data_IF_035745272644
#
_entry.id   IF_035745272644
#
_cell.length_a   1.000
_cell.length_b   1.000
_cell.length_c   1.000
_cell.angle_alpha   90.00
_cell.angle_beta   90.00
_cell.angle_gamma   90.00
#
_symmetry.space_group_name_H-M   'P 1'
#
loop_
_entity.id
_entity.type
_entity.pdbx_description
1 polymer ?
#
# COMPACT_ATOMS: atom_id res chain seq x y z
N UNK A 1 22.16 -21.23 1.86
CA UNK A 1 20.52 -22.32 1.20
C UNK A 1 20.06 -22.52 2.78
N UNK A 2 20.76 -22.33 4.04
CA UNK A 2 19.77 -22.77 4.96
C UNK A 2 19.24 -21.26 5.68
N UNK A 3 19.38 -20.22 5.38
CA UNK A 3 18.97 -19.57 6.09
C UNK A 3 17.69 -18.69 5.15
N UNK A 4 17.40 -19.54 3.91
CA UNK A 4 16.19 -19.34 3.20
C UNK A 4 15.02 -20.26 3.69
N UNK A 5 15.62 -21.70 4.21
CA UNK A 5 14.58 -22.63 4.62
C UNK A 5 14.55 -22.13 6.56
N UNK A 6 14.97 -21.14 6.64
CA UNK A 6 14.89 -21.00 8.06
C UNK A 6 13.75 -19.81 7.80
N UNK A 7 14.06 -19.29 7.20
CA UNK A 7 12.96 -17.81 6.52
C UNK A 7 11.84 -18.18 6.29
N UNK A 8 11.49 -19.63 4.90
CA UNK A 8 10.00 -20.36 4.84
C UNK A 8 9.74 -20.88 5.87
N UNK A 9 10.20 -21.79 6.77
CA UNK A 9 9.62 -21.86 7.57
C UNK A 9 9.43 -21.76 8.72
N UNK A 10 9.80 -20.11 9.00
CA UNK A 10 9.15 -19.06 10.08
C UNK A 10 7.83 -18.78 9.45
N UNK A 11 7.90 -18.34 8.64
CA UNK A 11 6.44 -17.96 7.68
C UNK A 11 5.57 -18.96 7.69
N UNK A 12 6.05 -20.22 7.18
CA UNK A 12 4.80 -21.31 7.43
C UNK A 12 4.28 -21.77 8.86
N UNK A 13 5.36 -21.62 9.53
CA UNK A 13 5.09 -21.82 11.27
C UNK A 13 4.05 -20.39 11.75
N UNK A 14 4.25 -19.47 11.15
CA UNK A 14 3.22 -17.90 11.74
C UNK A 14 1.90 -18.74 11.30
N UNK A 15 1.51 -18.95 9.71
CA UNK A 15 0.27 -19.72 9.02
C UNK A 15 -0.33 -20.57 9.67
N UNK A 16 0.34 -21.85 10.28
CA UNK A 16 -0.08 -22.77 10.69
C UNK A 16 -0.26 -22.69 12.52
N UNK A 17 0.33 -22.01 13.28
CA UNK A 17 0.08 -21.65 14.82
C UNK A 17 -1.34 -20.83 14.74
N UNK A 18 -1.28 -19.62 13.67
CA UNK A 18 -2.68 -19.21 13.13
C UNK A 18 -3.80 -19.78 13.11
N UNK A 19 -3.81 -20.34 12.56
CA UNK A 19 -5.16 -21.73 12.10
C UNK A 19 -5.51 -22.74 13.35
N UNK A 20 -4.44 -23.00 13.87
CA UNK A 20 -4.65 -24.25 15.13
C UNK A 20 -5.72 -23.77 16.59
N UNK A 21 -6.18 -22.06 16.45
CA UNK A 21 -6.81 -22.18 17.46
C UNK A 21 -7.99 -22.79 17.30
N UNK A 22 -9.21 -23.72 18.35
CA UNK A 22 -10.00 -24.09 18.24
C UNK A 22 -11.23 -23.30 18.55
N UNK A 23 -11.64 -23.31 17.00
CA UNK A 23 -12.69 -22.10 16.95
C UNK A 23 -12.42 -21.34 15.44
N UNK A 24 -12.52 -21.47 14.53
CA UNK A 24 -12.52 -20.52 13.54
C UNK A 24 -13.77 -19.49 13.99
N UNK A 25 -12.92 -18.58 14.51
CA UNK A 25 -13.92 -17.27 14.46
C UNK A 25 -13.13 -16.84 13.08
N UNK A 26 -14.66 -15.81 12.84
CA UNK A 26 -14.82 -15.83 11.19
C UNK A 26 -13.97 -14.21 11.57
N UNK A 27 -13.07 -14.05 10.34
CA UNK A 27 -12.38 -12.68 10.11
C UNK A 27 -12.91 -12.00 10.28
N UNK A 28 -13.01 -10.96 10.67
CA UNK A 28 -13.13 -9.64 10.68
C UNK A 28 -13.17 -8.45 9.71
N UNK A 29 -13.90 -8.05 8.65
CA UNK A 29 -13.04 -7.12 8.28
C UNK A 29 -14.01 -5.77 7.61
N UNK A 30 -13.02 -5.21 7.96
CA UNK A 30 -13.47 -3.92 7.85
C UNK A 30 -13.05 -2.72 6.77
N UNK A 31 -13.78 -2.10 5.83
CA UNK A 31 -13.84 -1.45 4.87
C UNK A 31 -13.46 -0.24 5.06
N UNK A 32 -12.90 0.65 4.78
CA UNK A 32 -12.94 2.07 4.79
C UNK A 32 -12.57 2.95 3.32
N UNK A 33 -12.75 4.09 2.59
CA UNK A 33 -11.97 4.38 1.81
C UNK A 33 -12.65 6.35 1.64
N UNK A 34 -11.89 6.46 0.69
CA UNK A 34 -12.67 7.91 0.09
C UNK A 34 -12.98 8.22 -0.89
N UNK A 35 -13.99 8.94 -1.57
CA UNK A 35 -14.48 8.86 -3.12
C UNK A 35 -14.05 10.46 -3.09
N UNK A 36 -13.02 11.28 -4.07
CA UNK A 36 -12.70 12.44 -4.81
C UNK A 36 -13.47 12.74 -5.90
N UNK A 37 -13.93 13.68 -5.88
CA UNK A 37 -14.69 14.24 -7.19
C UNK A 37 -13.97 15.67 -7.10
N UNK A 38 -13.41 16.09 -8.20
CA UNK A 38 -13.09 17.21 -8.85
C UNK A 38 -13.25 17.76 -9.78
N UNK A 39 -13.81 18.57 -9.98
CA UNK A 39 -14.47 20.02 -11.26
C UNK A 39 -13.81 21.34 -11.00
N UNK A 40 -13.42 21.40 -12.24
CA UNK A 40 -12.46 23.10 -12.38
C UNK A 40 -13.22 23.74 -13.65
N UNK A 41 -13.42 24.95 -13.75
CA UNK A 41 -13.71 24.92 -14.56
C UNK A 41 -12.82 26.63 -14.68
N UNK A 42 -12.10 26.83 -15.82
CA UNK A 42 -11.25 28.02 -15.80
C UNK A 42 -10.48 28.53 -17.01
N UNK A 43 -10.34 29.55 -17.17
CA UNK A 43 -9.73 30.33 -18.34
C UNK A 43 -8.57 31.06 -17.79
N UNK A 44 -7.91 30.55 -16.79
CA UNK A 44 -6.62 31.37 -16.53
C UNK A 44 -5.72 31.14 -17.79
N UNK A 45 -5.06 31.87 -18.99
CA UNK A 45 -3.83 32.09 -19.49
C UNK A 45 -2.57 32.49 -19.14
N UNK A 46 -1.71 31.83 -18.33
CA UNK A 46 -0.34 32.32 -18.17
C UNK A 46 0.19 33.03 -19.21
N UNK A 47 -0.09 32.43 -20.62
CA UNK A 47 0.66 33.02 -21.72
C UNK A 47 -0.32 34.04 -22.88
N UNK A 48 0.38 34.68 -23.30
CA UNK A 48 -0.16 35.71 -23.80
C UNK A 48 -1.25 35.21 -25.02
N UNK A 49 -1.51 34.07 -24.99
CA UNK A 49 -2.19 33.61 -26.44
C UNK A 49 -3.99 32.90 -25.55
N UNK A 50 -4.90 33.58 -26.03
CA UNK A 50 -6.31 33.84 -25.57
C UNK A 50 -6.55 32.07 -25.45
N UNK A 51 -6.58 31.96 -23.49
CA UNK A 51 -6.92 30.57 -23.28
C UNK A 51 -8.25 30.35 -23.70
N UNK A 52 -8.63 29.02 -24.05
CA UNK A 52 -9.35 28.35 -24.18
C UNK A 52 -10.14 28.38 -22.40
N UNK A 53 -11.68 28.29 -23.03
CA UNK A 53 -12.14 27.82 -21.47
C UNK A 53 -11.90 26.56 -21.28
N UNK A 54 -11.34 26.28 -20.41
CA UNK A 54 -11.08 24.47 -19.88
C UNK A 54 -11.91 24.19 -18.82
N UNK A 55 -13.02 23.55 -19.22
CA UNK A 55 -13.47 22.50 -18.20
C UNK A 55 -12.61 20.92 -17.90
N UNK A 56 -12.30 20.68 -16.62
CA UNK A 56 -11.85 20.00 -15.96
C UNK A 56 -12.31 18.75 -14.70
N UNK A 57 -12.77 17.89 -15.29
CA UNK A 57 -13.71 17.00 -14.15
C UNK A 57 -12.50 15.65 -14.14
N UNK A 58 -12.68 15.05 -12.96
CA UNK A 58 -11.75 13.83 -12.10
C UNK A 58 -12.61 13.42 -11.37
N UNK A 59 -12.08 12.12 -11.08
CA UNK A 59 -12.49 10.92 -10.16
C UNK A 59 -11.39 10.42 -9.73
N UNK A 60 -11.20 9.83 -8.44
CA UNK A 60 -9.84 9.16 -7.60
C UNK A 60 -11.42 8.42 -6.35
N UNK A 61 -11.22 6.64 -6.30
CA UNK A 61 -11.89 5.97 -5.49
C UNK A 61 -10.61 5.55 -4.45
N UNK A 62 -10.34 5.61 -2.93
CA UNK A 62 -9.32 4.78 -2.69
C UNK A 62 -10.00 4.07 -1.66
N UNK A 63 -9.65 2.69 -1.41
CA UNK A 63 -10.72 1.89 -0.50
C UNK A 63 -9.43 0.81 0.09
N UNK A 64 -9.51 0.76 1.30
CA UNK A 64 -8.84 -0.26 2.48
C UNK A 64 -9.53 -0.92 2.94
N UNK A 65 -9.15 -2.64 3.13
CA UNK A 65 -10.04 -3.61 3.45
C UNK A 65 -9.06 -4.17 4.41
N UNK A 66 -9.46 -4.04 5.67
CA UNK A 66 -8.63 -5.07 6.82
C UNK A 66 -9.10 -6.20 6.92
N UNK A 67 -8.23 -7.17 7.19
CA UNK A 67 -8.43 -8.43 7.31
C UNK A 67 -8.29 -9.26 8.57
N UNK A 68 -8.82 -8.89 9.77
CA UNK A 68 -8.68 -9.02 11.05
C UNK A 68 -8.72 -10.78 11.54
N UNK A 69 -7.81 -11.53 11.30
CA UNK A 69 -7.66 -12.54 11.85
C UNK A 69 -8.17 -12.54 13.13
N UNK A 70 -6.89 -12.08 14.32
CA UNK A 70 -7.14 -12.12 15.63
C UNK A 70 -6.74 -10.59 16.04
N UNK A 71 -6.57 -10.53 17.02
CA UNK A 71 -5.87 -9.42 17.97
C UNK A 71 -4.45 -8.99 17.61
N UNK A 72 -3.65 -10.10 17.35
CA UNK A 72 -2.30 -10.08 16.93
C UNK A 72 -1.70 -10.46 15.65
N UNK A 73 -2.98 -10.38 14.63
CA UNK A 73 -2.88 -10.89 13.08
C UNK A 73 -3.92 -10.16 11.94
N UNK A 74 -3.52 -9.17 11.42
CA UNK A 74 -4.34 -8.40 10.56
C UNK A 74 -3.69 -8.33 9.21
N UNK A 75 -4.62 -8.29 8.04
CA UNK A 75 -3.85 -8.63 6.95
C UNK A 75 -4.67 -6.80 6.23
N UNK A 76 -3.98 -5.86 5.24
CA UNK A 76 -4.44 -4.83 4.84
C UNK A 76 -4.20 -4.67 3.30
N UNK A 77 -4.96 -4.41 2.87
CA UNK A 77 -4.81 -4.07 1.47
C UNK A 77 -5.82 -3.00 0.86
N UNK A 78 -4.85 -2.09 0.08
CA UNK A 78 -5.64 -0.61 -0.31
C UNK A 78 -5.18 -0.75 -1.94
N UNK A 79 -6.64 -0.77 -2.27
CA UNK A 79 -6.61 -0.22 -3.58
C UNK A 79 -6.92 1.15 -4.13
N UNK A 80 -6.44 1.39 -5.18
CA UNK A 80 -6.78 3.22 -6.03
C UNK A 80 -7.37 2.92 -7.63
N UNK A 81 -8.34 3.60 -7.64
CA UNK A 81 -9.20 3.50 -8.83
C UNK A 81 -8.79 4.75 -9.25
N UNK A 82 -8.34 5.42 -9.94
CA UNK A 82 -8.42 6.63 -10.63
C UNK A 82 -6.64 7.09 -10.86
N UNK A 83 -6.02 8.47 -10.88
CA UNK A 83 -6.88 9.01 -11.44
C UNK A 83 -7.89 9.17 -12.73
N UNK A 84 -8.78 9.38 -12.81
CA UNK A 84 -9.82 8.75 -13.76
C UNK A 84 -10.37 10.57 -14.78
N UNK A 85 -9.73 11.13 -15.48
CA UNK A 85 -10.19 12.37 -15.92
C UNK A 85 -11.32 12.05 -17.09
N UNK A 86 -12.73 12.80 -16.86
CA UNK A 86 -14.09 12.74 -17.79
C UNK A 86 -13.55 13.14 -19.34
N UNK A 87 -13.94 12.53 -19.77
CA UNK A 87 -13.58 12.75 -21.27
C UNK A 87 -12.59 11.90 -22.05
N UNK A 88 -11.67 11.45 -21.50
CA UNK A 88 -10.29 11.12 -21.69
C UNK A 88 -10.41 9.35 -21.70
N UNK A 89 -10.38 8.95 -23.20
CA UNK A 89 -10.57 7.82 -23.54
C UNK A 89 -9.18 6.93 -22.71
N UNK A 90 -8.12 7.27 -22.93
CA UNK A 90 -6.70 6.53 -22.69
C UNK A 90 -6.87 6.35 -21.30
N UNK A 91 -7.40 7.07 -20.83
CA UNK A 91 -7.72 7.05 -18.67
C UNK A 91 -9.03 6.42 -18.48
N UNK A 92 -9.70 5.49 -19.66
CA UNK A 92 -11.25 5.69 -19.01
C UNK A 92 -12.66 5.98 -18.91
N UNK A 93 -11.83 7.65 -19.05
CA UNK A 93 -13.26 8.63 -19.12
C UNK A 93 -14.17 8.81 -20.10
N UNK A 94 -13.96 8.09 -20.80
CA UNK A 94 -14.69 8.97 -22.21
C UNK A 94 -15.96 7.99 -22.18
N UNK A 95 -16.97 8.18 -23.26
CA UNK A 95 -17.70 7.50 -23.53
C UNK A 95 -17.53 6.25 -24.25
N UNK A 96 -17.90 5.27 -23.98
CA UNK A 96 -17.66 3.93 -24.29
C UNK A 96 -16.05 3.13 -24.16
N UNK A 97 -15.26 3.65 -23.43
CA UNK A 97 -14.52 3.18 -22.88
C UNK A 97 -14.84 2.25 -21.87
N UNK A 98 -13.68 1.14 -21.75
CA UNK A 98 -13.95 -0.21 -20.88
C UNK A 98 -13.21 0.30 -19.31
N UNK A 99 -13.31 1.61 -18.76
CA UNK A 99 -13.00 2.42 -17.53
C UNK A 99 -11.32 2.10 -17.00
N UNK A 100 -11.41 2.51 -16.20
CA UNK A 100 -10.11 2.17 -15.50
C UNK A 100 -9.27 0.88 -14.80
N UNK A 101 -8.15 0.56 -14.91
CA UNK A 101 -7.62 -0.79 -13.78
C UNK A 101 -7.97 0.07 -12.34
N UNK A 102 -7.73 -1.49 -11.66
CA UNK A 102 -7.68 -1.00 -10.10
C UNK A 102 -5.79 -1.60 -9.94
N UNK A 103 -5.48 -0.50 -9.24
CA UNK A 103 -4.53 -0.36 -8.98
C UNK A 103 -4.29 -1.31 -7.17
N UNK A 104 -3.11 -2.08 -6.69
CA UNK A 104 -3.12 -2.47 -5.22
C UNK A 104 -1.88 -1.31 -5.10
N UNK A 105 -2.01 -0.38 -3.96
CA UNK A 105 -1.05 0.15 -3.47
C UNK A 105 -0.29 0.16 -2.09
N UNK A 106 -0.80 -0.95 -1.61
CA UNK A 106 -0.86 -1.75 -0.30
C UNK A 106 -1.20 -2.79 -0.22
N UNK A 107 -0.49 -4.05 0.05
CA UNK A 107 -0.77 -5.39 0.42
C UNK A 107 0.44 -5.92 1.56
N UNK A 108 0.22 -5.77 2.88
CA UNK A 108 0.79 -6.20 3.86
C UNK A 108 -0.26 -6.95 5.36
N UNK A 109 0.85 -7.83 5.37
CA UNK A 109 0.32 -8.25 7.03
C UNK A 109 0.82 -7.69 8.31
N UNK A 110 0.29 -7.16 9.33
CA UNK A 110 0.96 -7.22 10.23
C UNK A 110 0.58 -7.90 11.27
N UNK A 111 1.91 -8.46 12.20
CA UNK A 111 1.87 -9.49 13.18
C UNK A 111 2.17 -8.86 14.15
N UNK A 112 1.71 -8.85 15.62
CA UNK A 112 1.76 -8.45 16.63
C UNK A 112 2.54 -10.16 17.32
N UNK A 113 3.75 -9.84 17.73
CA UNK A 113 4.29 -11.58 18.37
C UNK A 113 3.67 -11.37 19.94
N UNK A 114 2.96 -12.32 20.22
CA UNK A 114 2.22 -12.87 21.45
C UNK A 114 2.99 -12.53 22.67
N UNK A 115 2.49 -11.81 23.71
CA UNK A 115 3.18 -11.43 24.60
C UNK A 115 4.14 -10.84 24.91
N UNK A 116 4.11 -10.10 23.59
CA UNK A 116 5.49 -8.53 23.60
C UNK A 116 4.94 -7.69 22.56
N UNK A 117 5.99 -6.50 22.82
CA UNK A 117 5.36 -5.40 22.20
C UNK A 117 5.90 -5.02 20.85
N UNK A 118 6.33 -6.49 20.31
CA UNK A 118 7.44 -6.36 18.45
C UNK A 118 6.23 -6.64 17.89
N UNK A 119 5.78 -5.97 16.49
CA UNK A 119 5.30 -5.98 15.66
C UNK A 119 6.06 -6.35 14.21
N UNK A 120 5.75 -7.19 13.61
CA UNK A 120 6.65 -7.68 12.30
C UNK A 120 5.45 -7.26 11.33
N UNK A 121 5.70 -6.67 10.05
CA UNK A 121 4.55 -6.10 8.80
C UNK A 121 5.77 -6.40 7.99
N UNK A 122 4.77 -7.58 7.05
CA UNK A 122 5.42 -7.83 5.76
C UNK A 122 4.82 -7.51 4.52
N UNK A 123 5.14 -7.22 3.54
CA UNK A 123 4.67 -6.77 1.98
C UNK A 123 5.00 -5.78 1.82
N UNK A 124 3.97 -5.41 0.80
CA UNK A 124 3.76 -3.88 -0.28
C UNK A 124 3.06 -2.74 1.33
N UNK A 125 4.23 -1.98 1.92
CA UNK A 125 3.73 -1.37 2.96
C UNK A 125 3.97 0.06 2.39
N UNK A 126 3.11 1.26 3.19
CA UNK A 126 3.54 3.01 3.21
C UNK A 126 5.18 2.75 4.26
N UNK A 127 6.04 3.55 3.04
CA UNK A 127 7.19 3.41 4.06
C UNK A 127 7.76 5.30 3.90
N UNK A 128 7.84 5.20 5.27
CA UNK A 128 8.82 7.09 5.39
C UNK A 128 9.51 6.51 6.50
N UNK A 129 10.91 8.13 6.28
CA UNK A 129 11.70 8.03 7.40
C UNK A 129 11.63 9.56 7.72
N UNK A 130 11.67 9.54 9.22
CA UNK A 130 11.82 10.98 9.66
C UNK A 130 12.04 11.61 9.48
N UNK A 131 11.56 12.92 9.11
CA UNK A 131 11.86 14.10 7.63
C UNK A 131 12.05 15.04 9.10
N UNK A 132 13.65 15.08 9.08
CA UNK A 132 14.17 16.42 9.87
C UNK A 132 13.98 17.99 9.06
N UNK A 133 13.86 17.90 7.57
CA UNK A 133 14.75 19.47 7.32
C UNK A 133 13.72 19.53 5.73
N UNK A 134 13.72 18.94 4.75
CA UNK A 134 12.83 18.92 3.87
C UNK A 134 12.58 17.80 2.49
N UNK A 135 11.88 17.27 2.91
CA UNK A 135 10.92 15.95 2.38
C UNK A 135 11.91 14.78 3.10
N UNK A 136 11.12 13.45 2.12
CA UNK A 136 12.74 12.29 2.48
C UNK A 136 13.62 12.47 1.47
N UNK A 137 14.26 12.56 2.17
CA UNK A 137 15.96 12.54 0.98
C UNK A 137 15.84 10.99 0.76
N UNK A 138 15.63 9.65 0.94
CA UNK A 138 15.79 8.66 0.10
C UNK A 138 14.93 8.22 -0.69
N UNK A 139 13.45 8.45 -0.11
CA UNK A 139 12.33 8.04 -1.03
C UNK A 139 11.72 9.19 -2.58
N UNK A 140 11.72 10.29 -1.66
CA UNK A 140 11.60 11.59 -3.08
C UNK A 140 10.39 11.93 -2.95
N UNK A 141 9.59 11.38 -2.56
CA UNK A 141 7.95 11.98 -2.49
C UNK A 141 7.44 11.43 -1.40
N UNK A 142 6.18 11.82 -0.70
CA UNK A 142 5.20 11.76 0.01
C UNK A 142 4.35 10.61 0.08
N UNK A 143 4.62 9.55 -1.19
CA UNK A 143 4.04 8.38 -1.53
C UNK A 143 4.86 7.13 -1.57
N UNK A 144 5.60 7.53 -0.54
CA UNK A 144 6.76 6.23 -0.72
C UNK A 144 5.84 4.89 0.05
N UNK A 145 6.03 3.40 -1.43
CA UNK A 145 5.69 2.64 -0.83
C UNK A 145 6.74 1.60 -1.33
N UNK A 146 6.86 0.84 -0.15
CA UNK A 146 7.92 -0.45 -0.34
C UNK A 146 7.59 -2.01 -0.01
N UNK A 147 8.16 -2.46 -0.85
CA UNK A 147 8.11 -4.07 -0.35
C UNK A 147 9.44 -4.73 0.23
N UNK A 148 8.55 -5.02 1.58
CA UNK A 148 9.90 -5.29 2.49
C UNK A 148 9.58 -5.77 3.65
N UNK A 149 10.45 -6.14 5.02
CA UNK A 149 9.56 -6.74 6.68
C UNK A 149 10.32 -5.21 6.99
N UNK A 150 9.19 -4.95 8.21
CA UNK A 150 9.25 -3.93 8.93
C UNK A 150 8.95 -4.38 10.49
N UNK A 151 10.08 -4.40 11.52
CA UNK A 151 10.09 -4.67 12.93
C UNK A 151 10.38 -3.72 14.09
N UNK A 152 9.19 -3.51 14.79
CA UNK A 152 9.24 -2.25 15.19
C UNK A 152 8.96 -2.55 17.04
N UNK A 153 9.39 -2.40 17.77
CA UNK A 153 9.21 -2.12 19.04
C UNK A 153 9.12 -1.43 20.18
N UNK A 154 8.31 -1.49 20.90
CA UNK A 154 7.85 -0.07 21.70
C UNK A 154 8.49 -0.27 23.34
N UNK A 155 9.54 0.49 23.64
CA UNK A 155 10.12 0.35 25.03
C UNK A 155 9.30 0.89 26.00
N UNK A 156 8.44 1.82 25.76
CA UNK A 156 8.00 2.55 26.60
C UNK A 156 7.29 3.48 26.28
N UNK A 157 5.97 4.62 26.63
CA UNK A 157 5.36 5.42 26.16
C UNK A 157 6.49 6.55 25.34
N UNK A 158 7.47 6.31 25.45
CA UNK A 158 8.07 7.93 24.77
C UNK A 158 9.39 7.37 23.72
N UNK A 159 10.02 5.82 23.93
CA UNK A 159 10.86 5.50 23.23
C UNK A 159 10.33 4.52 22.72
N UNK A 160 10.88 3.87 21.32
CA UNK A 160 10.94 2.88 20.39
C UNK A 160 11.55 2.53 19.17
N UNK A 161 11.82 1.26 18.60
CA UNK A 161 13.04 1.07 17.81
C UNK A 161 12.31 0.89 16.58
N UNK A 162 12.61 1.09 14.84
CA UNK A 162 11.95 0.47 14.02
C UNK A 162 13.06 -0.18 13.46
N UNK A 163 13.30 -1.52 12.98
CA UNK A 163 14.33 -2.02 11.82
C UNK A 163 13.88 -2.25 10.86
N UNK A 164 13.91 -2.15 9.51
CA UNK A 164 12.88 -2.47 8.29
C UNK A 164 14.14 -2.82 7.18
N UNK A 165 14.11 -3.93 6.55
CA UNK A 165 14.31 -4.23 5.29
C UNK A 165 13.59 -4.05 4.17
N UNK A 166 14.10 -2.87 2.95
CA UNK A 166 12.92 -2.84 1.81
C UNK A 166 13.75 -3.26 0.69
N UNK A 167 13.47 -3.67 -0.24
CA UNK A 167 13.77 -3.79 -1.77
C UNK A 167 13.68 -3.10 -2.64
N UNK A 168 14.69 -2.19 -2.90
CA UNK A 168 14.56 -0.75 -3.65
C UNK A 168 14.32 -1.49 -5.41
N UNK A 169 15.26 -1.67 -5.98
CA UNK A 169 14.97 -2.48 -7.05
C UNK A 169 15.98 -3.62 -7.23
N UNK A 170 15.39 -4.83 -8.49
CA UNK A 170 16.34 -5.74 -8.71
C UNK A 170 16.22 -5.66 -9.99
N UNK A 171 17.85 -5.66 -10.36
CA UNK A 171 18.32 -5.52 -11.35
C UNK A 171 17.96 -6.37 -12.46
N UNK A 172 18.14 -7.66 -11.83
CA UNK A 172 18.10 -9.05 -11.99
C UNK A 172 17.06 -9.19 -13.14
N UNK A 173 16.56 -9.00 -14.14
CA UNK A 173 15.41 -9.17 -15.05
C UNK A 173 15.71 -10.34 -15.84
N UNK A 174 16.11 -11.60 -15.30
CA UNK A 174 16.45 -12.60 -15.60
C UNK A 174 15.87 -14.12 -15.17
N UNK A 175 15.11 -13.63 -14.06
CA UNK A 175 13.62 -14.48 -13.09
C UNK A 175 12.53 -14.22 -14.57
N UNK A 176 12.61 -14.90 -15.58
CA UNK A 176 11.37 -15.20 -16.14
C UNK A 176 10.81 -16.83 -15.22
N UNK A 177 10.47 -16.16 -14.45
CA UNK A 177 9.18 -17.71 -14.34
C UNK A 177 7.86 -17.57 -15.28
N UNK A 178 8.35 -18.26 -16.44
CA UNK A 178 7.00 -18.46 -17.25
C UNK A 178 6.66 -18.96 -16.33
N UNK A 179 4.97 -18.33 -15.77
CA UNK A 179 4.21 -18.50 -15.04
C UNK A 179 2.72 -19.12 -16.84
N UNK A 180 2.55 -20.31 -16.71
CA UNK A 180 2.04 -20.88 -17.83
C UNK A 180 0.70 -20.73 -17.20
#
# INVERSE_FOLDING_TARGET
SSMKKVAVLLLAAGLVFGAAHKGAQAADIKVSGEWDFNTEWNNIGFAKEKADDLFHARQRLRTQVDIIASESLKGTVFFEVGDTNWGNSSEGGALGTDGKVVEVRYSYVDWVVPQTDLRVRMGLQPFSLPNFVAGDPIMGSDDSDGAGITLSYQFNDMAGMSLFWMRAENDNTTIDRGVG
#
